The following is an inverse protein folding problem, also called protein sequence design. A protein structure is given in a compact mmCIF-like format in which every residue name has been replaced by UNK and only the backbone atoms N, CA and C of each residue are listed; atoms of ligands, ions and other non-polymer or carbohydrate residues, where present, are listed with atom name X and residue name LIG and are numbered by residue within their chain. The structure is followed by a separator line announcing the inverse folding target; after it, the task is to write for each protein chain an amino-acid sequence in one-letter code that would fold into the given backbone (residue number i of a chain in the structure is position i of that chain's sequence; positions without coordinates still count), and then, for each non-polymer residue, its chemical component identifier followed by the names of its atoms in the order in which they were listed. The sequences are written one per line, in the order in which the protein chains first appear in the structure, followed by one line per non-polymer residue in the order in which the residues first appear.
data_IF_130366698464
#
_entry.id   IF_130366698464
#
_cell.length_a   1.000
_cell.length_b   1.000
_cell.length_c   1.000
_cell.angle_alpha   90.00
_cell.angle_beta   90.00
_cell.angle_gamma   90.00
#
_symmetry.space_group_name_H-M   'P 1'
#
loop_
_entity.id
_entity.type
_entity.pdbx_description
1 polymer ?
#
# COMPACT_ATOMS: atom_id res chain seq x y z
N UNK A 1 -4.00 -2.32 -9.80
CA UNK A 1 -3.86 -2.07 -8.56
C UNK A 1 -4.48 -3.31 -7.81
N UNK A 2 -3.14 -4.00 -6.86
CA UNK A 2 -3.50 -5.20 -6.02
C UNK A 2 -3.90 -4.44 -4.78
N UNK A 3 -5.31 -5.24 -4.20
CA UNK A 3 -5.68 -4.77 -2.60
C UNK A 3 -4.98 -6.30 -1.44
N UNK A 4 -4.96 -6.07 -0.73
CA UNK A 4 -4.79 -7.33 -0.06
C UNK A 4 -4.76 -6.67 1.94
N UNK A 5 -4.75 -7.64 2.37
CA UNK A 5 -4.50 -7.45 3.96
C UNK A 5 -3.01 -8.39 4.71
N UNK A 6 -2.73 -7.48 5.88
CA UNK A 6 -1.51 -8.00 6.46
C UNK A 6 -2.00 -8.03 7.78
N UNK A 7 -1.52 -9.12 8.63
CA UNK A 7 -1.83 -9.32 9.79
C UNK A 7 -0.33 -8.67 10.81
N UNK A 8 -0.67 -7.49 11.54
CA UNK A 8 0.57 -7.32 12.63
C UNK A 8 0.94 -8.73 13.90
N UNK A 9 1.75 -8.50 14.43
CA UNK A 9 2.45 -9.08 15.52
C UNK A 9 1.21 -9.32 16.87
N UNK A 10 0.17 -8.08 16.75
CA UNK A 10 -1.02 -7.99 17.51
C UNK A 10 -2.61 -8.85 17.10
N UNK A 11 -1.98 -9.22 16.31
CA UNK A 11 -3.72 -9.88 15.43
C UNK A 11 -4.68 -8.76 15.00
N UNK A 12 -3.90 -7.44 14.54
CA UNK A 12 -4.72 -6.50 14.02
C UNK A 12 -4.37 -6.40 12.55
N UNK A 13 -5.47 -6.66 11.76
CA UNK A 13 -5.50 -6.36 10.37
C UNK A 13 -5.58 -5.27 9.68
N UNK A 14 -4.06 -4.88 8.72
CA UNK A 14 -4.20 -4.05 7.60
C UNK A 14 -4.59 -4.10 6.47
N UNK A 15 -5.13 -3.08 5.28
CA UNK A 15 -5.51 -3.25 4.33
C UNK A 15 -4.24 -2.51 3.38
N UNK A 16 -3.85 -2.53 2.59
CA UNK A 16 -2.62 -1.99 1.67
C UNK A 16 -2.51 -2.33 0.25
N UNK A 17 -2.35 -1.27 -0.43
CA UNK A 17 -2.24 -1.25 -2.22
C UNK A 17 -0.70 -1.72 -2.67
N UNK A 18 -0.76 -2.48 -3.39
CA UNK A 18 0.35 -2.51 -4.65
C UNK A 18 -0.16 -2.35 -6.28
N UNK A 19 1.12 -2.09 -6.46
CA UNK A 19 1.28 -2.32 -8.26
C UNK A 19 1.81 -3.93 -8.55
N UNK A 20 1.94 -4.49 -7.71
CA UNK A 20 2.17 -5.56 -8.14
C UNK A 20 2.54 -6.44 -6.87
N UNK A 21 1.97 -8.29 -6.62
CA UNK A 21 2.59 -8.81 -5.86
C UNK A 21 4.18 -8.77 -4.82
N UNK A 22 3.37 -8.74 -3.86
CA UNK A 22 4.75 -8.12 -2.96
C UNK A 22 5.61 -10.03 -3.09
N UNK A 23 6.94 -9.01 -3.57
CA UNK A 23 8.20 -10.02 -3.88
C UNK A 23 8.91 -10.27 -2.51
N UNK A 24 9.55 -11.54 -1.99
CA UNK A 24 10.07 -11.70 -0.67
C UNK A 24 11.46 -11.85 -1.27
N UNK A 25 12.53 -10.89 -0.12
CA UNK A 25 14.03 -10.73 -0.78
C UNK A 25 14.52 -9.67 -1.31
N UNK A 26 12.93 -8.32 -1.67
CA UNK A 26 13.98 -7.50 -2.35
C UNK A 26 13.00 -6.36 -0.95
N UNK A 27 14.12 -5.00 -0.87
CA UNK A 27 13.83 -4.01 -0.51
C UNK A 27 12.31 -3.40 -0.12
N UNK A 28 11.51 -3.36 0.77
CA UNK A 28 10.23 -3.29 0.56
C UNK A 28 10.03 -1.39 1.27
N UNK A 29 9.10 -0.31 0.30
CA UNK A 29 9.08 0.85 0.80
C UNK A 29 7.35 0.92 1.58
N UNK A 30 7.33 1.32 2.45
CA UNK A 30 5.71 1.31 3.08
C UNK A 30 5.56 3.22 3.46
N UNK A 31 4.66 3.33 2.28
CA UNK A 31 3.18 4.51 2.68
C UNK A 31 2.37 4.56 3.93
N UNK A 32 2.66 5.13 4.43
CA UNK A 32 1.01 5.82 5.35
C UNK A 32 0.02 6.80 4.63
N UNK A 33 -1.13 6.79 4.39
CA UNK A 33 -1.94 7.91 3.98
C UNK A 33 -1.75 9.32 5.09
N UNK A 34 -2.06 10.20 4.07
CA UNK A 34 -1.90 11.12 5.24
C UNK A 34 -3.30 11.34 4.96
N UNK A 35 -4.19 11.73 6.26
CA UNK A 35 -5.46 12.33 6.37
C UNK A 35 -5.90 13.05 5.35
N UNK A 36 -7.09 12.91 4.49
CA UNK A 36 -7.73 13.71 3.00
C UNK A 36 -7.17 13.45 1.97
N UNK A 37 -6.45 12.07 1.42
CA UNK A 37 -6.18 11.71 0.50
C UNK A 37 -6.73 10.23 0.26
N UNK A 38 -7.22 10.29 -0.92
CA UNK A 38 -7.90 8.73 -1.72
C UNK A 38 -6.77 8.11 -2.07
N UNK A 39 -7.37 6.59 -1.60
CA UNK A 39 -6.47 5.32 -2.20
C UNK A 39 -6.07 5.75 -3.89
N UNK A 40 -6.86 6.32 -4.88
CA UNK A 40 -6.45 6.82 -6.35
C UNK A 40 -5.19 7.45 -6.39
N UNK A 41 -4.76 8.54 -5.35
CA UNK A 41 -3.66 9.19 -5.26
C UNK A 41 -2.35 8.48 -5.10
N UNK A 42 -2.63 7.45 -3.63
CA UNK A 42 -1.60 6.59 -3.69
C UNK A 42 -0.94 5.86 -4.91
N UNK A 43 -2.04 4.84 -5.43
CA UNK A 43 -2.23 3.51 -6.77
C UNK A 43 -1.16 4.85 -7.47
N UNK A 44 -1.40 6.19 -7.89
CA UNK A 44 -0.51 6.85 -9.05
C UNK A 44 0.84 7.03 -8.56
N UNK A 45 1.16 7.22 -7.13
CA UNK A 45 2.22 7.18 -6.81
C UNK A 45 3.19 5.66 -6.28
N UNK A 46 2.64 4.96 -6.68
CA UNK A 46 3.08 3.70 -6.43
C UNK A 46 3.39 3.05 -7.36
N UNK A 47 2.22 3.24 -8.47
CA UNK A 47 2.68 2.73 -10.16
C UNK A 47 3.67 3.36 -10.77
N UNK A 48 4.05 4.44 -10.14
CA UNK A 48 5.17 5.69 -10.86
C UNK A 48 6.44 5.16 -10.31
N UNK A 49 6.50 5.16 -8.82
CA UNK A 49 7.67 4.51 -8.27
C UNK A 49 7.53 3.30 -8.60
N UNK A 50 6.72 2.36 -9.17
CA UNK A 50 7.18 0.68 -9.19
C UNK A 50 8.10 0.57 -10.91
N UNK A 51 7.44 1.81 -11.15
CA UNK A 51 7.91 1.43 -13.14
C UNK A 51 9.58 2.35 -12.53
N UNK A 52 9.64 3.41 -12.07
CA UNK A 52 10.94 4.25 -11.46
C UNK A 52 12.61 3.03 -10.97
N UNK A 53 11.44 2.71 -10.42
CA UNK A 53 13.00 1.65 -9.98
C UNK A 53 12.77 0.07 -10.66
N UNK A 54 12.46 0.03 -12.31
CA UNK A 54 12.54 -1.23 -12.76
C UNK A 54 12.10 -2.21 -12.02
N UNK A 55 10.73 -2.03 -11.05
CA UNK A 55 10.16 -2.99 -10.15
C UNK A 55 11.52 -4.31 -9.37
N UNK A 56 12.48 -3.26 -8.84
CA UNK A 56 13.28 -3.96 -7.63
C UNK A 56 13.37 -3.89 -6.34
N UNK A 57 11.86 -2.79 -5.78
CA UNK A 57 11.43 -2.40 -4.65
C UNK A 57 10.03 -2.60 -4.50
N UNK A 58 9.25 -3.22 -3.68
CA UNK A 58 7.86 -3.48 -3.53
C UNK A 58 7.39 -1.99 -2.73
N UNK A 59 6.69 -1.65 -3.52
CA UNK A 59 6.25 -0.38 -2.76
C UNK A 59 4.56 -0.73 -2.27
N UNK A 60 4.44 -0.03 -1.30
CA UNK A 60 3.13 -0.41 -0.65
C UNK A 60 2.46 0.25 -0.19
N UNK A 61 1.19 0.71 0.17
CA UNK A 61 0.33 1.87 0.75
C UNK A 61 -0.38 1.43 1.90
N UNK A 62 0.03 1.51 3.17
CA UNK A 62 -1.25 0.97 4.15
C UNK A 62 -2.39 1.92 4.38
N UNK A 63 -3.25 1.26 4.74
CA UNK A 63 -4.31 2.18 5.41
C UNK A 63 -4.45 1.83 6.48
N UNK A 64 -4.21 3.00 7.68
CA UNK A 64 -4.48 2.17 8.59
C UNK A 64 -5.91 2.53 8.94
N UNK A 65 -6.57 1.82 9.45
CA UNK A 65 -8.45 1.58 9.97
C UNK A 65 -8.35 3.11 10.85
N UNK A 66 -8.83 3.89 10.16
CA UNK A 66 -9.19 5.00 10.88
C UNK A 66 -10.03 5.95 10.21
N UNK A 67 -9.81 6.30 8.91
CA UNK A 67 -9.90 7.14 7.65
C UNK A 67 -11.15 6.73 6.93
N UNK A 68 -12.12 6.15 6.99
CA UNK A 68 -13.03 6.16 6.09
C UNK A 68 -13.75 4.63 5.41
N UNK A 69 -13.63 3.73 6.21
CA UNK A 69 -14.78 2.65 5.31
C UNK A 69 -15.64 2.66 6.10
N UNK A 70 -16.07 4.24 5.15
CA UNK A 70 -18.16 3.89 5.58
C UNK A 70 -17.66 4.50 4.28
N UNK A 71 -19.05 4.51 3.37
CA UNK A 71 -19.47 5.02 1.84
C UNK A 71 -18.85 4.95 1.07
N UNK A 72 -18.68 3.67 0.19
CA UNK A 72 -19.54 3.99 -1.09
C UNK A 72 -20.41 2.47 -1.14
#
# INVERSE_FOLDING_TARGET
MIRSTLTNNSGEEFSYVSARPIEIGIPTFVFFHATGFNGQTYWQLIDGLTKKFDESINFISIDKRGAWSFIS
#
